data_IF_078489060302
#
_entry.id   IF_078489060302
#
_cell.length_a   1.000
_cell.length_b   1.000
_cell.length_c   1.000
_cell.angle_alpha   90.00
_cell.angle_beta   90.00
_cell.angle_gamma   90.00
#
_symmetry.space_group_name_H-M   'P 1'
#
loop_
_entity.id
_entity.type
_entity.pdbx_description
1 polymer ?
#
# COMPACT_ATOMS: atom_id res chain seq x y z
N UNK A 1 10.45 -13.81 -13.20
CA UNK A 1 10.95 -12.84 -12.45
C UNK A 1 10.78 -11.60 -12.52
N UNK A 2 10.25 -11.08 -11.72
CA UNK A 2 9.75 -9.36 -11.99
C UNK A 2 10.34 -8.49 -10.87
N UNK A 3 11.51 -7.58 -10.44
CA UNK A 3 11.51 -7.10 -9.14
C UNK A 3 10.12 -6.38 -9.02
N UNK A 4 10.12 -5.91 -7.84
CA UNK A 4 9.11 -4.60 -7.11
C UNK A 4 9.29 -3.35 -7.43
N UNK A 5 8.92 -2.31 -8.05
CA UNK A 5 9.71 -0.92 -8.22
C UNK A 5 9.74 -0.52 -6.91
N UNK A 6 10.61 0.19 -6.81
CA UNK A 6 11.04 0.81 -5.93
C UNK A 6 9.84 1.55 -5.01
N UNK A 7 9.04 2.61 -5.44
CA UNK A 7 7.52 2.84 -4.51
C UNK A 7 6.54 1.78 -4.08
N UNK A 8 6.41 0.75 -4.77
CA UNK A 8 5.61 0.02 -4.58
C UNK A 8 6.69 -0.80 -3.02
N UNK A 9 7.42 -1.05 -2.91
CA UNK A 9 8.17 -1.29 -2.01
C UNK A 9 8.44 -0.42 -0.52
N UNK A 10 8.19 0.39 -1.16
CA UNK A 10 8.24 1.73 0.05
C UNK A 10 6.61 1.69 0.57
N UNK A 11 5.75 1.62 -0.19
CA UNK A 11 4.83 1.61 0.06
C UNK A 11 3.98 0.68 1.24
N UNK A 12 4.53 -0.77 0.85
CA UNK A 12 4.21 -1.78 1.16
C UNK A 12 4.97 -1.93 2.66
N UNK A 13 6.30 -1.38 2.75
CA UNK A 13 6.94 -1.26 4.32
C UNK A 13 6.10 -0.13 5.13
N UNK A 14 5.52 1.08 4.29
CA UNK A 14 5.04 1.22 5.22
C UNK A 14 4.39 1.15 5.86
N UNK A 15 3.13 0.46 4.97
CA UNK A 15 2.00 -0.38 5.47
C UNK A 15 2.07 -1.10 6.92
N UNK A 16 3.05 -1.72 6.40
CA UNK A 16 3.88 -2.66 7.76
C UNK A 16 4.42 -2.05 9.16
N UNK A 17 5.00 -1.19 8.76
CA UNK A 17 5.55 -0.53 10.20
C UNK A 17 4.44 0.18 10.90
N UNK A 18 3.20 0.46 10.17
CA UNK A 18 2.29 1.55 11.02
C UNK A 18 1.10 0.85 11.36
N UNK A 19 1.47 -0.76 11.23
CA UNK A 19 0.52 -1.63 11.51
C UNK A 19 -0.82 -1.71 10.68
N UNK A 20 -1.02 -1.09 9.29
CA UNK A 20 -2.29 -1.04 8.41
C UNK A 20 -2.93 -2.24 8.37
N UNK A 21 -2.09 -3.34 8.33
CA UNK A 21 -2.63 -4.24 7.67
C UNK A 21 -2.74 -5.50 8.87
N UNK A 22 -2.71 -5.54 10.33
CA UNK A 22 -2.95 -5.92 11.72
C UNK A 22 -4.39 -6.31 11.70
N UNK A 23 -5.24 -5.95 10.65
CA UNK A 23 -6.57 -5.87 11.01
C UNK A 23 -7.13 -7.41 10.02
N UNK A 24 -6.42 -7.66 9.11
CA UNK A 24 -6.56 -8.14 8.04
C UNK A 24 -5.51 -9.91 8.55
N UNK A 25 -6.65 -10.77 8.23
CA UNK A 25 -5.89 -12.30 8.57
C UNK A 25 -4.61 -12.81 7.42
N UNK A 26 -3.84 -13.24 8.35
CA UNK A 26 -2.64 -13.69 7.79
C UNK A 26 -2.73 -14.27 6.66
N UNK A 27 -3.52 -15.18 6.08
CA UNK A 27 -4.09 -15.85 4.80
C UNK A 27 -4.50 -15.03 4.01
N UNK A 28 -3.83 -13.84 4.00
CA UNK A 28 -4.80 -13.13 2.92
C UNK A 28 -4.60 -11.69 3.07
N UNK A 29 -3.22 -11.50 3.51
CA UNK A 29 -2.30 -10.36 3.53
C UNK A 29 -1.56 -10.42 2.43
N UNK A 30 -1.38 -11.40 1.33
CA UNK A 30 -0.38 -11.61 -0.13
C UNK A 30 -1.36 -10.84 -0.79
N UNK A 31 -3.27 -11.81 -0.72
CA UNK A 31 -4.00 -10.96 -1.51
C UNK A 31 -4.46 -9.10 -0.92
N UNK A 32 -4.50 -8.75 0.02
CA UNK A 32 -4.50 -7.51 0.54
C UNK A 32 -3.57 -6.76 -0.16
N UNK A 33 -2.12 -7.18 -0.32
CA UNK A 33 -1.15 -6.28 -1.19
C UNK A 33 -1.33 -6.10 -2.29
N UNK A 34 -1.36 -7.22 -2.98
CA UNK A 34 -1.91 -6.98 -4.55
C UNK A 34 -3.00 -6.18 -4.19
N UNK A 35 -3.95 -6.02 -4.15
CA UNK A 35 -4.95 -5.04 -4.62
C UNK A 35 -4.87 -4.16 -4.03
N UNK A 36 -3.98 -3.86 -2.87
CA UNK A 36 -3.25 -2.58 -2.40
C UNK A 36 -2.79 -1.54 -3.88
N UNK A 37 -1.43 -2.75 -4.39
CA UNK A 37 -0.48 -2.15 -5.27
C UNK A 37 -1.44 -1.87 -6.55
N UNK A 38 -2.32 -2.81 -6.89
CA UNK A 38 -3.32 -2.34 -8.29
C UNK A 38 -3.71 -1.44 -7.72
N UNK A 39 -4.72 -0.74 -7.10
CA UNK A 39 -4.82 0.45 -6.79
C UNK A 39 -3.75 1.67 -6.83
N UNK A 40 -2.95 1.52 -5.89
CA UNK A 40 -2.08 2.80 -6.22
C UNK A 40 -1.83 2.68 -7.50
N UNK A 41 -1.49 1.48 -8.50
CA UNK A 41 -1.18 1.40 -9.62
C UNK A 41 -2.44 2.34 -10.43
N UNK A 42 -3.46 2.04 -10.26
CA UNK A 42 -4.56 2.62 -10.92
C UNK A 42 -5.03 3.87 -10.46
N UNK A 43 -5.22 4.63 -9.36
CA UNK A 43 -5.67 5.65 -8.82
C UNK A 43 -4.41 6.48 -8.59
N UNK A 44 -3.54 6.48 -7.83
CA UNK A 44 -2.04 7.34 -7.50
C UNK A 44 -0.75 6.99 -7.67
N UNK A 45 -1.23 6.75 -9.02
CA UNK A 45 0.42 6.80 -9.95
C UNK A 45 1.50 7.43 -9.68
N UNK A 46 0.83 9.22 -9.15
CA UNK A 46 2.00 10.06 -8.86
C UNK A 46 2.43 9.96 -7.49
N UNK A 47 1.51 9.04 -6.24
CA UNK A 47 1.79 8.62 -5.34
C UNK A 47 3.19 7.94 -5.06
N UNK A 48 2.89 6.72 -6.15
CA UNK A 48 4.30 5.80 -6.54
C UNK A 48 5.39 6.26 -7.01
N UNK A 49 5.27 7.54 -7.88
CA UNK A 49 6.44 7.74 -8.40
C UNK A 49 6.93 8.55 -7.39
N UNK A 50 6.55 9.72 -6.80
CA UNK A 50 7.32 10.18 -5.62
C UNK A 50 7.68 9.48 -4.45
N UNK A 51 7.05 8.10 -4.46
CA UNK A 51 7.66 7.27 -2.72
C UNK A 51 9.16 6.67 -4.00
N UNK A 52 8.90 6.01 -5.69
CA UNK A 52 10.41 5.72 -6.08
C UNK A 52 11.49 6.45 -6.07
N UNK A 53 10.85 7.96 -6.14
CA UNK A 53 12.24 9.32 -5.96
C UNK A 53 12.38 9.42 -4.50
N UNK A 54 11.84 8.79 -3.50
CA UNK A 54 12.85 8.86 -2.27
C UNK A 54 11.94 9.89 -1.44
N UNK A 55 10.73 10.40 -1.97
CA UNK A 55 9.79 11.20 -1.33
C UNK A 55 8.93 11.40 -0.19
N UNK A 56 8.41 10.92 0.30
CA UNK A 56 7.35 10.72 1.62
C UNK A 56 6.93 12.19 1.72
N UNK A 57 5.54 12.18 1.24
CA UNK A 57 5.24 13.43 1.48
C UNK A 57 3.94 12.77 2.16
N UNK A 58 3.41 14.41 2.53
CA UNK A 58 2.04 14.19 3.51
C UNK A 58 0.75 13.51 2.87
N UNK A 59 0.78 14.05 1.41
CA UNK A 59 -0.37 13.47 0.66
C UNK A 59 -0.22 12.00 0.40
N UNK A 60 1.62 11.68 0.12
CA UNK A 60 1.55 9.96 0.22
C UNK A 60 0.88 8.92 1.31
N UNK A 61 1.70 9.79 1.91
CA UNK A 61 0.71 9.13 3.41
C UNK A 61 -0.64 8.90 3.48
N UNK A 62 -1.37 10.10 3.55
CA UNK A 62 -2.38 9.91 3.68
C UNK A 62 -3.26 8.75 2.44
N UNK A 63 -2.89 9.26 1.45
CA UNK A 63 -3.44 8.42 0.16
C UNK A 63 -3.16 6.58 0.54
N UNK A 64 -1.87 6.27 1.09
CA UNK A 64 -1.26 5.07 1.77
C UNK A 64 -2.61 4.57 2.27
N UNK A 65 -2.45 5.62 3.59
CA UNK A 65 -3.54 5.12 4.70
C UNK A 65 -5.19 4.97 4.09
N UNK A 66 -5.70 6.35 3.13
CA UNK A 66 -6.92 5.70 2.93
C UNK A 66 -7.01 4.18 2.20
N UNK A 67 -6.28 3.86 0.89
CA UNK A 67 -6.24 2.78 0.28
C UNK A 67 -6.80 1.60 1.38
N UNK A 68 -5.52 1.50 1.84
CA UNK A 68 -5.20 0.54 3.15
C UNK A 68 -6.91 0.48 3.79
N UNK A 69 -7.06 1.73 4.47
CA UNK A 69 -8.29 1.20 5.13
C UNK A 69 -9.26 0.74 4.37
N UNK A 70 -9.33 1.12 2.98
CA UNK A 70 -10.83 0.43 2.12
C UNK A 70 -10.48 -0.93 2.25
N UNK A 71 -9.09 -1.47 1.83
CA UNK A 71 -9.13 -2.34 1.53
C UNK A 71 -9.35 -3.53 2.70
N UNK A 72 -8.89 -3.04 4.19
CA UNK A 72 -8.77 -3.45 5.14
C UNK A 72 -10.24 -3.60 5.94
N UNK A 73 -11.07 -2.81 4.94
CA UNK A 73 -12.73 -3.26 5.73
C UNK A 73 -13.26 -4.45 4.63
N UNK A 74 -12.69 -4.38 3.50
CA UNK A 74 -13.27 -5.90 2.50
C UNK A 74 -12.76 -7.03 3.67
N UNK A 75 -11.86 -7.08 4.04
CA UNK A 75 -11.28 -8.48 4.95
C UNK A 75 -11.89 -8.79 6.28
N UNK A 76 -12.31 -7.55 6.98
CA UNK A 76 -12.81 -7.35 8.38
C UNK A 76 -14.23 -8.02 8.29
N UNK A 77 -14.88 -8.39 9.48
CA UNK A 77 -15.97 -9.06 9.37
C UNK A 77 -16.49 -7.97 10.61
#
# INVERSE_FOLDING_TARGET
YSPMPVGEQIAILYCGVKGLMKDIPVEQIRESQDLFLETMRNNHQAVLASLGAGELTDEAIKAIEEVMASISQQYKN
#
